data_IF_343709620489
#
_entry.id   IF_343709620489
#
_cell.length_a   1.000
_cell.length_b   1.000
_cell.length_c   1.000
_cell.angle_alpha   90.00
_cell.angle_beta   90.00
_cell.angle_gamma   90.00
#
_symmetry.space_group_name_H-M   'P 1'
#
loop_
_entity.id
_entity.type
_entity.pdbx_description
1 polymer ?
#
# COMPACT_ATOMS: atom_id res chain seq x y z
N UNK A 1 -21.36 0.33 1.26
CA UNK A 1 -20.28 -0.03 0.90
C UNK A 1 -19.41 1.78 0.53
N UNK A 2 -19.39 2.52 1.78
CA UNK A 2 -19.18 3.70 1.82
C UNK A 2 -17.63 3.72 0.55
N UNK A 3 -17.80 3.84 -0.71
CA UNK A 3 -16.59 4.02 -1.62
C UNK A 3 -15.37 5.51 -0.88
N UNK A 4 -15.04 5.12 0.37
CA UNK A 4 -14.15 5.99 0.64
C UNK A 4 -13.15 6.28 -0.68
N UNK A 5 -13.14 7.80 -0.94
CA UNK A 5 -12.39 7.79 -2.11
C UNK A 5 -11.19 8.21 -1.70
N UNK A 6 -10.31 6.83 -1.82
CA UNK A 6 -9.06 7.07 -1.40
C UNK A 6 -8.05 8.12 -2.29
N UNK A 7 -7.55 9.36 -1.85
CA UNK A 7 -6.83 10.33 -3.06
C UNK A 7 -5.88 9.65 -4.26
N UNK A 8 -5.93 9.46 -5.05
CA UNK A 8 -4.83 8.73 -5.96
C UNK A 8 -3.39 8.95 -5.69
N UNK A 9 -3.09 7.70 -5.78
CA UNK A 9 -1.41 7.69 -5.53
C UNK A 9 -0.65 8.84 -6.10
N UNK A 10 0.17 9.91 -5.89
CA UNK A 10 0.83 10.83 -6.39
C UNK A 10 1.92 9.74 -7.46
N UNK A 11 2.17 10.32 -8.60
CA UNK A 11 2.88 9.88 -9.56
C UNK A 11 3.93 10.91 -9.85
N UNK A 12 3.78 11.72 -8.99
CA UNK A 12 4.99 13.11 -9.50
C UNK A 12 5.99 13.03 -8.50
N UNK A 13 7.13 12.84 -9.11
CA UNK A 13 8.52 12.48 -8.39
C UNK A 13 8.94 13.04 -7.84
N UNK A 14 8.46 14.56 -7.55
CA UNK A 14 8.56 15.90 -6.97
C UNK A 14 7.78 15.88 -5.80
N UNK A 15 6.65 15.08 -5.37
CA UNK A 15 6.20 15.25 -4.34
C UNK A 15 5.85 14.53 -3.15
N UNK A 16 6.39 15.18 -2.09
CA UNK A 16 6.63 14.80 -0.66
C UNK A 16 6.00 13.20 -0.41
N UNK A 17 4.84 12.76 -1.25
CA UNK A 17 4.10 11.94 -0.64
C UNK A 17 4.96 10.57 -1.53
N UNK A 18 5.72 11.08 -2.99
CA UNK A 18 5.85 10.24 -3.94
C UNK A 18 6.78 8.79 -3.48
N UNK A 19 7.79 8.77 -2.89
CA UNK A 19 8.11 7.85 -1.51
C UNK A 19 7.25 6.67 -1.33
N UNK A 20 6.24 7.43 -0.64
CA UNK A 20 5.39 6.35 -0.17
C UNK A 20 3.96 5.58 -0.95
N UNK A 21 3.62 7.17 -1.45
CA UNK A 21 2.59 5.88 -2.31
C UNK A 21 3.56 5.41 -3.37
N UNK A 22 4.53 5.18 -3.81
CA UNK A 22 5.68 4.43 -4.57
C UNK A 22 5.30 3.09 -3.93
N UNK A 23 5.49 2.94 -2.68
CA UNK A 23 5.87 2.00 -1.48
C UNK A 23 4.52 0.98 -1.35
N UNK A 24 3.20 1.53 -1.42
CA UNK A 24 2.32 1.54 -1.43
C UNK A 24 1.90 0.57 -2.94
N UNK A 25 2.21 1.40 -4.06
CA UNK A 25 1.65 0.58 -5.23
C UNK A 25 2.71 -0.46 -5.72
N UNK A 26 3.82 -0.81 -4.91
CA UNK A 26 4.83 -1.74 -4.72
C UNK A 26 4.48 -3.16 -4.07
N UNK A 27 3.61 -2.61 -2.63
CA UNK A 27 3.08 -3.41 -2.07
C UNK A 27 1.41 -3.94 -2.89
N UNK A 28 1.04 -3.43 -3.68
CA UNK A 28 -0.60 -3.56 -4.36
C UNK A 28 -0.18 -4.93 -4.81
N UNK A 29 1.27 -4.69 -6.23
CA UNK A 29 1.65 -5.18 -7.13
C UNK A 29 2.31 -6.82 -6.54
N UNK A 30 2.74 -6.76 -5.20
CA UNK A 30 3.43 -7.44 -4.85
C UNK A 30 2.41 -8.70 -4.21
N UNK A 31 0.83 -8.19 -3.82
CA UNK A 31 -0.41 -8.50 -3.03
C UNK A 31 -0.94 -9.54 -4.31
N UNK A 32 -1.31 -8.82 -5.42
CA UNK A 32 -1.72 -9.25 -7.15
C UNK A 32 -0.58 -10.28 -7.29
N UNK A 33 0.33 -10.24 -7.25
CA UNK A 33 1.44 -11.69 -7.67
C UNK A 33 1.27 -12.50 -6.63
N UNK A 34 1.18 -12.35 -5.25
CA UNK A 34 1.08 -13.64 -4.40
C UNK A 34 -0.34 -14.34 -4.30
N UNK A 35 -1.34 -13.28 -5.07
CA UNK A 35 -2.85 -13.92 -5.73
C UNK A 35 -2.74 -15.01 -6.52
N UNK A 36 -1.97 -14.32 -7.56
CA UNK A 36 -2.08 -14.77 -8.69
C UNK A 36 -1.05 -16.31 -8.71
N UNK A 37 -0.05 -16.21 -8.04
CA UNK A 37 1.02 -17.40 -7.56
C UNK A 37 -0.27 -18.72 -6.73
N UNK A 38 -0.83 -17.68 -5.94
CA UNK A 38 -1.88 -19.19 -5.21
C UNK A 38 -2.81 -19.95 -6.68
N UNK A 39 -3.29 -18.98 -7.37
CA UNK A 39 -3.70 -20.19 -8.77
C UNK A 39 -3.12 -21.17 -9.12
N UNK A 40 -1.40 -21.09 -9.57
CA UNK A 40 -1.14 -21.91 -9.55
C UNK A 40 -0.16 -22.73 -8.77
N UNK A 41 -0.56 -23.04 -7.76
CA UNK A 41 0.69 -23.95 -6.20
C UNK A 41 -0.19 -24.80 -6.03
N UNK A 42 0.69 -25.94 -5.68
CA UNK A 42 -0.10 -27.18 -5.45
C UNK A 42 -0.38 -27.12 -3.44
N UNK A 43 0.53 -26.33 -3.14
CA UNK A 43 0.61 -26.12 -1.26
C UNK A 43 -0.60 -24.93 -1.52
N UNK A 44 -1.74 -25.33 -0.96
CA UNK A 44 -2.38 -24.18 -0.21
C UNK A 44 -1.97 -23.61 0.83
N UNK A 45 -1.75 -23.50 1.61
CA UNK A 45 -1.51 -23.82 3.16
C UNK A 45 -0.76 -22.21 2.48
N UNK A 46 0.70 -22.69 2.30
CA UNK A 46 1.83 -21.74 1.71
C UNK A 46 1.58 -20.35 1.40
N UNK A 47 0.54 -20.86 0.37
CA UNK A 47 0.22 -19.81 -0.51
C UNK A 47 -0.73 -19.22 0.13
N UNK A 48 -1.49 -19.31 1.41
CA UNK A 48 -2.39 -18.89 2.40
C UNK A 48 -1.65 -17.79 3.27
N UNK A 49 -0.37 -18.53 3.81
CA UNK A 49 0.60 -17.19 4.30
C UNK A 49 1.65 -16.38 3.69
N UNK A 50 1.65 -16.67 2.06
CA UNK A 50 2.11 -15.50 1.51
C UNK A 50 1.36 -14.32 1.22
N UNK A 51 0.31 -14.57 1.34
CA UNK A 51 -0.86 -13.41 0.86
C UNK A 51 -1.40 -12.75 2.13
N UNK A 52 -1.09 -13.53 3.11
CA UNK A 52 -1.38 -13.01 4.39
C UNK A 52 0.06 -12.04 4.89
N UNK A 53 0.97 -12.43 4.46
CA UNK A 53 1.96 -11.98 4.71
C UNK A 53 1.99 -10.37 3.83
N UNK A 54 1.67 -10.66 2.32
CA UNK A 54 1.69 -9.35 1.05
C UNK A 54 0.71 -8.62 1.78
N UNK A 55 -0.32 -9.08 2.51
CA UNK A 55 -1.82 -8.16 2.80
C UNK A 55 -1.23 -7.14 4.24
N UNK A 56 -0.32 -8.17 5.04
CA UNK A 56 0.24 -7.12 6.46
C UNK A 56 0.92 -6.34 5.84
N UNK A 57 2.03 -6.27 4.80
CA UNK A 57 2.94 -5.24 4.33
C UNK A 57 2.42 -4.26 3.59
N UNK A 58 0.99 -4.12 2.61
CA UNK A 58 0.14 -3.72 2.16
C UNK A 58 -0.33 -2.58 3.46
N UNK A 59 -0.86 -3.00 4.34
CA UNK A 59 -1.34 -2.31 5.33
C UNK A 59 -0.61 -1.46 5.96
N UNK A 60 1.16 -2.22 5.96
CA UNK A 60 2.00 -0.83 7.43
C UNK A 60 2.63 -0.18 6.03
N UNK A 61 2.23 -0.20 4.53
CA UNK A 61 2.54 0.85 3.68
C UNK A 61 1.46 1.81 3.82
N UNK A 62 0.20 1.28 4.25
CA UNK A 62 -0.95 2.63 4.13
C UNK A 62 -0.88 3.53 5.11
N UNK A 63 -0.79 2.86 6.55
CA UNK A 63 -0.49 3.02 7.83
C UNK A 63 0.97 4.68 7.53
N UNK A 64 1.99 4.13 6.64
CA UNK A 64 2.76 5.10 6.32
C UNK A 64 2.39 6.24 5.95
N UNK A 65 1.57 5.89 4.80
CA UNK A 65 0.83 7.07 3.79
C UNK A 65 0.28 8.10 4.94
N UNK A 66 -0.87 7.40 5.81
CA UNK A 66 -1.41 8.04 6.52
C UNK A 66 -0.71 8.89 7.35
N UNK A 67 0.39 8.29 7.90
CA UNK A 67 1.03 9.20 8.89
C UNK A 67 1.97 10.20 7.88
N UNK A 68 2.46 10.10 7.30
CA UNK A 68 3.26 10.98 5.95
C UNK A 68 1.96 12.23 5.88
N UNK A 69 0.82 11.82 5.10
CA UNK A 69 -0.61 12.68 5.03
C UNK A 69 -0.78 13.40 6.36
N UNK A 70 -0.54 13.43 7.64
CA UNK A 70 -0.77 13.94 9.25
C UNK A 70 0.17 14.83 9.30
N UNK A 71 1.55 14.27 8.58
CA UNK A 71 2.64 15.15 8.80
C UNK A 71 2.79 16.70 7.78
N UNK A 72 1.91 16.44 6.52
CA UNK A 72 2.10 17.44 5.65
C UNK A 72 1.40 18.13 6.35
N UNK A 73 0.09 17.69 6.03
CA UNK A 73 -1.13 18.75 6.83
C UNK A 73 -0.93 19.53 8.33
N UNK A 74 -0.24 19.31 8.93
CA UNK A 74 0.43 20.21 10.37
C UNK A 74 1.62 20.66 9.62
N UNK A 75 2.48 20.44 8.87
CA UNK A 75 3.51 21.77 7.85
C UNK A 75 2.60 22.61 7.48
N UNK A 76 1.73 22.44 6.29
CA UNK A 76 0.73 23.48 5.84
C UNK A 76 0.04 24.59 7.11
N UNK A 77 -0.65 23.99 8.16
CA UNK A 77 -1.25 24.59 9.27
C UNK A 77 -0.10 25.36 10.34
N UNK A 78 0.82 25.17 10.15
CA UNK A 78 2.46 25.76 10.56
C UNK A 78 2.83 27.14 9.88
N UNK A 79 2.07 27.06 8.80
CA UNK A 79 2.52 28.62 7.44
C UNK A 79 1.52 29.04 7.45
#
# INVERSE_FOLDING_TARGET
MKKTYDPPLTENSNAPLFRVDRAVRLAHERLASAIDMKRHHTSHSLAQEVIKEARDSLRKAEQQRELKLKELARAEAEF
#
